data_IF_643325871941
#
_entry.id   IF_643325871941
#
_cell.length_a   1.000
_cell.length_b   1.000
_cell.length_c   1.000
_cell.angle_alpha   90.00
_cell.angle_beta   90.00
_cell.angle_gamma   90.00
#
_symmetry.space_group_name_H-M   'P 1'
#
loop_
_entity.id
_entity.type
_entity.pdbx_description
1 polymer ?
#
# COMPACT_ATOMS: atom_id res chain seq x y z
N UNK A 1 33.04 -13.04 -3.39
CA UNK A 1 31.59 -13.06 -2.40
C UNK A 1 31.10 -12.01 -2.28
N UNK A 2 30.25 -11.43 -2.92
CA UNK A 2 29.57 -9.92 -2.68
C UNK A 2 28.78 -10.58 -1.56
N UNK A 3 28.44 -9.21 -0.33
CA UNK A 3 27.69 -9.67 0.79
C UNK A 3 26.40 -9.16 0.44
N UNK A 4 25.60 -9.57 0.03
CA UNK A 4 23.77 -9.16 -0.14
C UNK A 4 23.90 -8.47 1.21
N UNK A 5 23.90 -7.01 1.22
CA UNK A 5 23.21 -6.79 2.26
C UNK A 5 21.87 -7.52 2.77
N UNK A 6 21.58 -7.86 3.41
CA UNK A 6 20.58 -8.26 3.70
C UNK A 6 19.76 -7.41 4.24
N UNK A 7 19.08 -6.18 3.48
CA UNK A 7 17.95 -5.16 3.91
C UNK A 7 17.24 -5.42 5.01
N UNK A 8 17.28 -4.68 6.13
CA UNK A 8 16.80 -4.86 7.43
C UNK A 8 15.38 -4.59 7.02
N UNK A 9 14.59 -5.76 6.90
CA UNK A 9 13.24 -6.26 6.49
C UNK A 9 12.68 -4.40 7.32
N UNK A 10 12.04 -3.92 6.96
CA UNK A 10 11.52 -2.53 7.42
C UNK A 10 10.15 -2.75 7.64
N UNK A 11 9.89 -3.20 9.05
CA UNK A 11 8.32 -3.78 9.67
C UNK A 11 7.35 -2.35 9.96
N UNK A 12 6.71 -2.10 9.00
CA UNK A 12 5.53 -1.25 9.51
C UNK A 12 5.18 -1.17 10.78
N UNK A 13 4.86 -0.21 11.45
CA UNK A 13 4.33 -0.14 12.83
C UNK A 13 3.08 -0.86 13.37
N UNK A 14 3.20 -1.68 13.96
CA UNK A 14 1.94 -2.83 14.13
C UNK A 14 0.61 -2.15 14.76
N UNK A 15 1.21 -1.12 15.44
CA UNK A 15 0.24 -0.32 15.82
C UNK A 15 -0.64 0.72 15.31
N UNK A 16 0.29 0.99 13.71
CA UNK A 16 -0.44 1.62 12.76
C UNK A 16 -1.14 0.72 11.54
N UNK A 17 -0.83 -0.27 11.84
CA UNK A 17 -1.39 -1.32 10.84
C UNK A 17 -2.63 -2.04 11.69
N UNK A 18 -2.74 -2.32 12.67
CA UNK A 18 -3.70 -2.31 13.61
C UNK A 18 -4.69 -1.38 13.59
N UNK A 19 -4.69 -0.35 13.63
CA UNK A 19 -5.63 1.02 13.87
C UNK A 19 -6.16 0.95 12.27
N UNK A 20 -5.52 0.94 11.40
CA UNK A 20 -6.11 0.93 9.79
C UNK A 20 -7.11 -0.28 9.50
N UNK A 21 -7.14 -1.36 10.45
CA UNK A 21 -7.32 -2.63 10.10
C UNK A 21 -9.02 -2.21 11.01
N UNK A 22 -8.82 -2.17 12.46
CA UNK A 22 -10.01 -1.76 13.37
C UNK A 22 -10.71 -1.02 12.18
N UNK A 23 -10.11 0.16 11.96
CA UNK A 23 -11.03 1.49 11.58
C UNK A 23 -11.95 1.18 10.55
N UNK A 24 -11.53 0.12 9.29
CA UNK A 24 -12.25 -0.35 8.44
C UNK A 24 -12.86 -1.39 9.02
N UNK A 25 -12.63 -2.40 9.75
CA UNK A 25 -13.57 -3.56 10.17
C UNK A 25 -15.05 -3.15 10.82
N UNK A 26 -14.58 -1.58 11.49
CA UNK A 26 -15.61 -1.16 12.50
C UNK A 26 -16.61 -0.32 11.31
N UNK A 27 -16.81 -0.29 10.01
CA UNK A 27 -17.42 -0.17 9.28
C UNK A 27 -18.47 -1.00 8.73
N UNK A 28 -18.71 -2.19 9.45
CA UNK A 28 -19.01 -3.51 8.96
C UNK A 28 -19.51 -4.49 9.88
N UNK A 29 -19.43 -3.79 11.15
CA UNK A 29 -20.03 -4.22 12.06
C UNK A 29 -20.62 -3.15 13.30
N UNK A 30 -22.41 -3.30 13.23
CA UNK A 30 -23.00 -2.16 13.76
C UNK A 30 -22.85 -2.60 15.37
N UNK A 31 -22.85 -3.82 15.82
CA UNK A 31 -22.74 -4.68 17.18
C UNK A 31 -21.20 -4.99 17.34
N UNK A 32 -20.49 -3.55 17.72
CA UNK A 32 -19.30 -4.34 18.81
C UNK A 32 -17.97 -4.29 18.39
N UNK A 33 -17.08 -4.19 19.50
CA UNK A 33 -16.09 -4.16 19.05
C UNK A 33 -14.95 -5.11 18.22
N UNK A 34 -14.59 -5.67 17.14
CA UNK A 34 -14.11 -6.31 16.73
C UNK A 34 -12.53 -6.55 16.86
N UNK A 35 -12.18 -7.87 17.07
CA UNK A 35 -10.85 -8.73 18.08
C UNK A 35 -9.88 -8.71 16.65
N UNK A 36 -8.96 -8.56 16.59
CA UNK A 36 -7.74 -8.75 15.34
C UNK A 36 -7.06 -9.53 16.46
N UNK A 37 -6.97 -10.60 15.84
CA UNK A 37 -5.89 -11.82 16.14
C UNK A 37 -4.63 -12.01 15.88
N UNK A 38 -3.28 -12.30 16.92
CA UNK A 38 -1.97 -11.77 16.86
C UNK A 38 -1.50 -12.57 15.37
N UNK A 39 -2.19 -13.72 14.80
CA UNK A 39 -1.31 -13.98 13.87
C UNK A 39 -2.70 -13.12 12.59
N UNK A 40 -3.72 -13.15 12.65
CA UNK A 40 -4.55 -11.75 11.68
C UNK A 40 -4.07 -10.50 11.31
N UNK A 41 -3.42 -9.73 12.52
CA UNK A 41 -2.48 -8.95 12.37
C UNK A 41 -0.94 -8.64 11.76
N UNK A 42 -0.95 -10.16 11.90
CA UNK A 42 0.78 -10.27 11.42
C UNK A 42 0.77 -10.93 9.88
N UNK A 43 -0.35 -11.35 9.52
CA UNK A 43 -0.25 -11.05 8.22
C UNK A 43 -0.92 -10.07 7.49
N UNK A 44 -1.56 -9.45 7.74
CA UNK A 44 -1.71 -7.65 7.41
C UNK A 44 -0.52 -7.53 7.50
N UNK A 45 0.47 -7.46 8.40
CA UNK A 45 1.72 -6.70 8.31
C UNK A 45 2.45 -6.99 7.04
N UNK A 46 2.75 -8.50 7.03
CA UNK A 46 2.94 -9.21 6.27
C UNK A 46 2.72 -8.80 4.60
N UNK A 47 1.25 -8.76 4.27
CA UNK A 47 0.73 -8.72 3.18
C UNK A 47 1.17 -6.84 2.46
N UNK A 48 0.72 -5.92 3.43
CA UNK A 48 0.98 -4.78 3.40
C UNK A 48 2.94 -4.00 2.57
N UNK A 49 3.82 -5.11 3.32
CA UNK A 49 5.00 -5.16 2.98
C UNK A 49 5.06 -5.60 1.56
N UNK A 50 4.75 -6.87 1.46
CA UNK A 50 4.53 -7.44 0.23
C UNK A 50 4.04 -6.38 -1.08
N UNK A 51 3.11 -5.53 -0.10
CA UNK A 51 2.15 -5.49 -1.51
C UNK A 51 2.78 -4.01 -2.09
N UNK A 52 3.62 -2.67 -0.90
CA UNK A 52 4.77 -2.35 -1.16
C UNK A 52 5.69 -2.47 -2.06
N UNK A 53 6.18 -3.39 -1.78
CA UNK A 53 7.59 -4.15 -2.94
C UNK A 53 6.65 -4.60 -4.13
N UNK A 54 5.80 -5.19 -4.14
CA UNK A 54 4.96 -5.37 -5.47
C UNK A 54 4.48 -4.17 -6.29
N UNK A 55 4.11 -3.16 -5.53
CA UNK A 55 3.53 -2.22 -6.30
C UNK A 55 4.72 -0.99 -6.91
N UNK A 56 5.93 -0.74 -5.87
CA UNK A 56 7.14 -0.56 -6.33
C UNK A 56 8.23 -1.33 -7.00
N UNK A 57 7.88 -2.37 -7.31
CA UNK A 57 8.61 -3.01 -8.41
C UNK A 57 7.85 -3.02 -9.98
N UNK A 58 6.76 -2.99 -10.28
CA UNK A 58 5.90 -2.66 -11.05
C UNK A 58 5.97 -1.34 -11.93
N UNK A 59 6.08 -0.12 -10.79
CA UNK A 59 6.38 1.11 -10.91
C UNK A 59 7.33 1.49 -11.53
N UNK A 60 8.86 0.73 -11.20
CA UNK A 60 9.85 0.83 -11.23
C UNK A 60 10.08 -0.07 -12.65
N UNK A 61 9.62 -0.82 -13.50
CA UNK A 61 9.26 -1.52 -14.86
C UNK A 61 8.53 -0.76 -15.55
N UNK A 62 7.39 -0.24 -15.34
CA UNK A 62 6.98 0.44 -16.35
C UNK A 62 7.86 2.09 -16.45
N UNK A 63 8.84 2.87 -15.70
CA UNK A 63 9.23 3.70 -15.43
C UNK A 63 10.61 3.40 -16.43
N UNK A 64 11.34 1.92 -16.12
CA UNK A 64 12.43 1.33 -17.07
C UNK A 64 11.86 0.94 -18.36
N UNK A 65 11.38 0.41 -18.71
CA UNK A 65 10.06 0.66 -20.03
C UNK A 65 10.07 2.23 -20.55
N UNK A 66 9.65 3.33 -19.80
CA UNK A 66 9.61 4.47 -20.28
C UNK A 66 11.26 5.38 -20.03
N UNK A 67 12.07 4.45 -20.20
CA UNK A 67 13.89 5.13 -20.43
C UNK A 67 14.21 6.00 -18.94
N UNK A 68 13.45 6.13 -18.48
CA UNK A 68 13.46 6.77 -16.96
C UNK A 68 14.31 5.98 -15.98
N UNK A 69 15.12 7.33 -15.24
CA UNK A 69 15.52 6.52 -13.82
C UNK A 69 15.27 6.46 -12.23
N UNK A 70 14.21 7.18 -12.53
CA UNK A 70 13.02 7.65 -11.34
C UNK A 70 12.02 7.48 -11.97
N UNK A 71 11.25 6.81 -10.88
CA UNK A 71 9.97 6.69 -10.81
C UNK A 71 8.91 7.83 -10.41
N UNK A 72 7.84 8.30 -11.19
CA UNK A 72 7.38 9.16 -10.65
C UNK A 72 6.00 8.76 -10.52
N UNK A 73 5.01 10.04 -10.18
CA UNK A 73 3.42 9.69 -9.92
C UNK A 73 2.64 8.70 -11.04
N UNK A 74 2.73 9.42 -12.18
CA UNK A 74 2.25 8.54 -13.62
C UNK A 74 2.68 6.92 -13.83
N UNK A 75 4.20 6.69 -12.96
CA UNK A 75 4.14 5.12 -13.02
C UNK A 75 3.16 4.55 -11.84
N UNK A 76 3.09 4.92 -10.63
CA UNK A 76 2.50 4.72 -9.80
C UNK A 76 1.20 4.05 -9.93
N UNK A 77 0.20 5.34 -10.44
CA UNK A 77 -0.92 5.16 -11.06
C UNK A 77 -1.17 4.19 -11.82
N UNK A 78 -0.16 4.11 -12.83
CA UNK A 78 -0.35 2.68 -13.81
C UNK A 78 -0.37 1.92 -13.12
N UNK A 79 0.63 1.32 -12.64
CA UNK A 79 1.06 0.28 -11.75
C UNK A 79 -0.15 -0.25 -10.77
N UNK A 80 -0.94 0.73 -10.11
CA UNK A 80 -2.02 0.23 -9.66
C UNK A 80 -2.89 0.05 -10.61
N UNK A 81 -3.05 0.14 -11.84
CA UNK A 81 -3.71 -0.28 -12.60
C UNK A 81 -3.38 -1.61 -13.28
N UNK A 82 -2.11 -1.82 -13.28
CA UNK A 82 -1.71 -3.55 -13.45
C UNK A 82 -1.93 -4.38 -12.58
N UNK A 83 -1.76 -4.12 -11.08
CA UNK A 83 -1.95 -4.59 -10.24
C UNK A 83 -3.39 -5.18 -9.65
N UNK A 84 -4.05 -4.78 -10.55
CA UNK A 84 -6.10 -4.73 -11.13
C UNK A 84 -6.38 -4.87 -9.49
N UNK A 85 -6.00 -2.83 -9.04
CA UNK A 85 -6.89 -2.21 -8.28
C UNK A 85 -7.15 -0.74 -8.56
N UNK A 86 -7.78 -0.69 -10.27
CA UNK A 86 -7.91 0.64 -10.31
C UNK A 86 -8.51 1.52 -9.94
N UNK A 87 -9.52 1.21 -8.78
CA UNK A 87 -10.28 1.72 -7.49
C UNK A 87 -9.65 2.66 -7.25
N UNK A 88 -8.19 2.37 -6.75
CA UNK A 88 -7.45 3.10 -6.06
C UNK A 88 -7.40 4.48 -7.19
N UNK A 89 -7.08 4.22 -8.16
CA UNK A 89 -6.39 5.39 -9.38
C UNK A 89 -7.16 6.79 -9.27
N UNK A 90 -8.24 6.92 -8.66
CA UNK A 90 -9.41 8.35 -8.56
C UNK A 90 -8.69 8.83 -7.58
N UNK A 91 -9.11 8.02 -6.04
CA UNK A 91 -8.85 8.45 -4.76
C UNK A 91 -6.95 9.01 -4.79
N UNK A 92 -6.21 8.57 -5.46
CA UNK A 92 -4.72 8.95 -5.23
C UNK A 92 -4.22 9.86 -5.94
N UNK A 93 -4.81 10.11 -7.26
CA UNK A 93 -4.60 11.44 -8.12
C UNK A 93 -5.74 12.45 -7.46
N UNK A 94 -6.56 12.37 -7.00
CA UNK A 94 -7.31 13.63 -5.63
C UNK A 94 -6.13 13.28 -4.85
N UNK A 95 -5.81 12.75 -4.38
CA UNK A 95 -4.80 12.78 -3.02
C UNK A 95 -3.48 13.76 -3.51
N UNK A 96 -2.61 13.75 -4.93
CA UNK A 96 -1.68 14.05 -5.30
C UNK A 96 -2.44 15.80 -5.78
N UNK A 97 -3.30 15.90 -5.96
CA UNK A 97 -3.19 17.23 -6.34
C UNK A 97 -3.44 18.42 -5.15
N UNK A 98 -3.82 18.01 -4.45
CA UNK A 98 -4.17 18.33 -2.99
C UNK A 98 -5.42 18.56 -2.47
N UNK A 99 -6.43 18.08 -3.20
CA UNK A 99 -8.16 18.57 -3.32
C UNK A 99 -8.34 17.10 -2.42
N UNK A 100 -8.54 17.63 -0.62
CA UNK A 100 -8.69 16.88 0.14
C UNK A 100 -10.56 16.29 -0.83
N UNK A 101 -10.53 15.43 -0.27
CA UNK A 101 -12.32 14.53 -0.97
C UNK A 101 -12.86 15.61 -0.53
N UNK A 102 -13.92 16.40 -1.32
CA UNK A 102 -15.14 16.88 -1.06
C UNK A 102 -16.21 16.14 -0.58
N UNK A 103 -15.95 14.97 -0.11
CA UNK A 103 -16.88 13.76 0.63
C UNK A 103 -16.75 12.83 1.84
N UNK A 104 -15.45 13.77 2.77
CA UNK A 104 -15.37 12.97 4.34
C UNK A 104 -16.07 14.52 5.14
#
# INVERSE_FOLDING_TARGET
>A
MEKVAVAEVEELPKTIVRRVVKDKLSQFSDDGDIIIHKDGLRAFCESARIFIHYLSATANDLCKESRRQTINADDVLKAIEEIEFPEFVQPLKASLDGTKFPYV
#
